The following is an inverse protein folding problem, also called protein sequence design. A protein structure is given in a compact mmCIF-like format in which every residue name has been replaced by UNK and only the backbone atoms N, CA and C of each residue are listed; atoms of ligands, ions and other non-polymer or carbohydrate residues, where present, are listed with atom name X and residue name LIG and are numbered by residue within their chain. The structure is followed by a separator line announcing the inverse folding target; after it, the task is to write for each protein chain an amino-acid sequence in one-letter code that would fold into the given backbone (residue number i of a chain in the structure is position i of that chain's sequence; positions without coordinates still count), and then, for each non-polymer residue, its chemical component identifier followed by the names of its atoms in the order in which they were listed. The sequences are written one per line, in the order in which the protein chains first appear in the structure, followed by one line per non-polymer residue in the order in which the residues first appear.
data_IF_069118010571
#
_entry.id   IF_069118010571
#
_cell.length_a   1.000
_cell.length_b   1.000
_cell.length_c   1.000
_cell.angle_alpha   90.00
_cell.angle_beta   90.00
_cell.angle_gamma   90.00
#
_symmetry.space_group_name_H-M   'P 1'
#
loop_
_entity.id
_entity.type
_entity.pdbx_description
1 polymer ?
#
# COMPACT_ATOMS: atom_id res chain seq x y z
N UNK A 1 -3.58 0.01 11.25
CA UNK A 1 -3.33 -0.45 12.51
C UNK A 1 -3.58 -1.88 12.24
N UNK A 2 -3.17 -2.60 12.57
CA UNK A 2 -3.12 -3.89 12.51
C UNK A 2 -3.18 -4.42 13.92
N UNK A 3 -4.21 -4.67 14.52
CA UNK A 3 -4.18 -5.45 15.64
C UNK A 3 -4.15 -6.50 16.34
N UNK A 4 -2.25 -7.01 17.04
CA UNK A 4 -2.02 -7.90 16.98
C UNK A 4 -2.69 -9.09 18.37
N UNK A 5 -2.94 -10.20 17.72
CA UNK A 5 -3.03 -11.22 19.22
C UNK A 5 -1.41 -12.43 19.38
N UNK A 6 -0.93 -11.84 20.48
CA UNK A 6 0.25 -12.66 21.02
C UNK A 6 1.21 -12.65 20.54
N UNK A 7 1.80 -11.76 20.59
CA UNK A 7 3.40 -11.18 20.53
C UNK A 7 3.97 -11.06 22.24
N UNK A 8 3.09 -10.89 22.88
CA UNK A 8 3.73 -10.57 24.08
C UNK A 8 4.37 -11.00 24.92
N UNK A 9 5.01 -12.32 24.25
CA UNK A 9 5.62 -13.58 24.95
C UNK A 9 7.46 -13.43 24.59
N UNK A 10 7.78 -12.85 23.48
CA UNK A 10 8.69 -13.06 22.89
C UNK A 10 9.82 -12.13 23.36
N UNK A 11 10.77 -11.97 24.72
CA UNK A 11 11.79 -11.50 25.10
C UNK A 11 12.80 -10.27 23.84
N UNK A 12 12.03 -10.26 22.58
CA UNK A 12 13.21 -10.01 21.48
C UNK A 12 13.98 -11.32 20.75
N UNK A 13 14.27 -11.51 19.82
CA UNK A 13 15.16 -12.49 19.18
C UNK A 13 15.90 -12.20 17.85
N UNK A 14 16.84 -12.55 17.65
CA UNK A 14 18.04 -12.33 16.64
C UNK A 14 17.55 -12.44 15.20
N UNK A 15 17.18 -11.35 13.90
CA UNK A 15 16.52 -11.51 12.87
C UNK A 15 18.15 -12.10 11.94
N UNK A 16 17.35 -13.68 11.60
CA UNK A 16 18.34 -14.27 10.82
C UNK A 16 18.08 -13.93 9.33
N UNK A 17 19.86 -13.75 8.82
CA UNK A 17 19.91 -13.47 7.55
C UNK A 17 20.33 -14.56 6.17
N UNK A 18 19.48 -14.33 5.46
CA UNK A 18 19.28 -15.56 3.99
C UNK A 18 20.63 -16.22 4.14
N UNK A 19 21.92 -15.55 4.27
CA UNK A 19 23.45 -15.98 4.20
C UNK A 19 23.70 -17.01 5.37
N UNK A 20 23.32 -17.17 6.31
CA UNK A 20 23.30 -17.85 7.96
C UNK A 20 24.06 -16.79 9.01
N UNK A 21 23.83 -15.41 8.71
CA UNK A 21 24.72 -14.57 9.87
C UNK A 21 23.01 -14.15 10.61
N UNK A 22 23.77 -13.84 11.63
CA UNK A 22 22.41 -13.22 12.71
C UNK A 22 22.34 -11.42 12.44
N UNK A 23 21.49 -10.74 12.30
CA UNK A 23 21.40 -9.27 12.45
C UNK A 23 21.12 -8.57 13.71
N UNK A 24 20.62 -7.72 13.86
CA UNK A 24 20.43 -7.04 14.94
C UNK A 24 19.31 -7.68 16.08
N UNK A 25 19.47 -7.85 17.31
CA UNK A 25 18.25 -8.07 18.08
C UNK A 25 17.00 -6.85 17.73
N UNK A 26 16.31 -7.48 17.63
CA UNK A 26 14.55 -7.49 17.28
C UNK A 26 14.12 -7.59 18.50
N UNK A 27 13.10 -6.09 18.95
CA UNK A 27 11.91 -6.28 20.09
C UNK A 27 11.27 -6.86 19.31
N UNK A 28 9.79 -7.22 19.67
CA UNK A 28 8.22 -7.63 19.14
C UNK A 28 7.84 -6.67 18.20
N UNK A 29 7.97 -5.40 18.24
CA UNK A 29 7.30 -4.39 17.41
C UNK A 29 8.54 -4.55 16.15
N UNK A 30 9.81 -5.00 16.34
CA UNK A 30 10.65 -4.97 14.81
C UNK A 30 10.51 -6.24 14.15
N UNK A 31 9.26 -7.06 13.96
CA UNK A 31 8.77 -8.30 13.45
C UNK A 31 8.57 -7.91 11.81
N UNK A 32 9.42 -8.64 11.03
CA UNK A 32 8.48 -8.15 9.47
C UNK A 32 8.17 -9.91 9.19
N UNK A 33 7.17 -9.68 8.59
CA UNK A 33 6.52 -10.62 8.16
C UNK A 33 7.27 -11.26 7.47
N UNK A 34 7.38 -12.78 7.42
CA UNK A 34 8.31 -13.95 6.39
C UNK A 34 9.62 -13.84 6.77
N UNK A 35 9.79 -12.78 7.85
CA UNK A 35 11.51 -13.21 8.69
C UNK A 35 11.53 -14.32 9.57
N UNK A 36 12.74 -14.48 9.48
CA UNK A 36 12.70 -15.98 10.32
C UNK A 36 13.47 -15.00 11.49
N UNK A 37 13.60 -15.39 12.81
CA UNK A 37 14.23 -14.91 14.14
C UNK A 37 14.45 -16.21 14.61
N UNK A 38 16.00 -15.64 15.08
CA UNK A 38 16.37 -16.54 16.48
C UNK A 38 16.20 -15.93 17.84
N UNK A 39 15.39 -16.88 18.67
CA UNK A 39 15.48 -16.79 20.08
C UNK A 39 16.65 -16.75 20.57
N UNK A 40 17.01 -16.14 21.71
CA UNK A 40 18.06 -16.11 22.41
C UNK A 40 18.63 -16.99 22.91
N UNK A 41 17.87 -17.76 23.70
CA UNK A 41 17.79 -19.33 24.16
C UNK A 41 18.08 -20.39 23.11
N UNK A 42 18.29 -19.96 22.06
CA UNK A 42 18.62 -21.82 20.84
C UNK A 42 19.82 -20.65 20.07
N UNK A 43 20.58 -19.49 20.26
CA UNK A 43 21.21 -19.15 20.02
C UNK A 43 22.77 -20.61 19.94
N UNK A 44 22.90 -21.34 20.87
CA UNK A 44 24.01 -22.23 21.15
C UNK A 44 23.73 -23.40 20.21
N UNK A 45 22.52 -24.00 20.20
CA UNK A 45 22.21 -24.84 19.21
C UNK A 45 22.16 -24.48 17.78
N UNK A 46 22.23 -23.56 17.28
CA UNK A 46 22.28 -22.63 15.98
C UNK A 46 23.32 -22.58 15.73
N UNK A 47 24.66 -22.76 16.25
CA UNK A 47 26.08 -22.68 16.36
C UNK A 47 26.36 -24.13 15.99
N UNK A 48 25.46 -25.03 17.55
CA UNK A 48 26.12 -26.49 17.39
C UNK A 48 25.45 -27.48 16.34
N UNK A 49 25.00 -27.23 15.56
CA UNK A 49 24.54 -27.39 14.74
C UNK A 49 23.08 -28.06 15.32
N UNK A 50 22.74 -28.49 15.90
CA UNK A 50 21.32 -28.91 16.58
C UNK A 50 20.26 -28.56 16.01
N UNK A 51 19.47 -29.04 16.42
CA UNK A 51 17.87 -29.21 16.36
C UNK A 51 17.77 -27.73 16.94
N UNK A 52 16.81 -26.68 16.59
CA UNK A 52 16.16 -25.68 17.51
C UNK A 52 15.39 -25.01 16.99
N UNK A 53 14.60 -24.10 18.05
CA UNK A 53 13.99 -23.44 18.11
C UNK A 53 13.98 -22.36 17.25
N UNK A 54 12.97 -22.33 16.18
CA UNK A 54 12.99 -20.70 15.26
C UNK A 54 11.38 -20.02 15.98
N UNK A 55 11.56 -19.04 15.33
CA UNK A 55 10.04 -18.13 15.05
C UNK A 55 10.03 -17.92 13.52
N UNK A 56 9.17 -17.77 13.56
CA UNK A 56 8.56 -17.17 11.62
C UNK A 56 7.42 -16.12 11.84
N UNK A 57 7.55 -14.57 11.57
CA UNK A 57 6.50 -13.84 11.53
C UNK A 57 5.21 -13.80 10.60
N UNK A 58 3.88 -14.64 10.78
CA UNK A 58 3.37 -14.71 9.23
C UNK A 58 2.29 -13.68 9.88
N UNK A 59 1.48 -13.75 8.61
CA UNK A 59 0.42 -12.73 8.40
C UNK A 59 -0.57 -13.68 9.82
N UNK A 60 -0.80 -14.74 10.05
CA UNK A 60 -1.38 -14.86 11.37
C UNK A 60 -0.64 -14.61 12.55
N UNK A 61 0.07 -14.37 12.87
CA UNK A 61 1.19 -13.68 14.14
C UNK A 61 2.05 -14.36 13.94
N UNK A 62 2.92 -14.64 15.11
CA UNK A 62 4.03 -15.53 15.50
C UNK A 62 3.98 -16.80 15.52
N UNK A 63 4.74 -17.39 14.61
CA UNK A 63 4.74 -19.24 14.63
C UNK A 63 6.15 -19.43 15.17
N UNK A 64 6.37 -20.83 15.98
CA UNK A 64 7.13 -21.31 16.22
C UNK A 64 7.46 -22.50 15.44
N UNK A 65 8.79 -22.93 15.44
CA UNK A 65 8.84 -24.45 14.33
C UNK A 65 10.48 -24.77 15.03
N UNK A 66 10.76 -25.76 15.07
CA UNK A 66 11.91 -27.01 15.22
C UNK A 66 12.95 -27.22 13.77
N UNK A 67 13.77 -26.84 13.83
CA UNK A 67 14.41 -26.65 12.75
C UNK A 67 15.87 -26.95 12.56
N UNK A 68 16.68 -27.24 11.62
CA UNK A 68 18.31 -27.23 11.77
C UNK A 68 19.06 -26.12 10.74
N UNK A 69 20.35 -25.91 11.21
CA UNK A 69 20.54 -24.55 10.69
C UNK A 69 20.88 -24.38 8.88
N UNK A 70 20.51 -26.03 8.24
CA UNK A 70 20.37 -25.94 6.87
C UNK A 70 19.02 -26.26 6.33
N UNK A 71 18.41 -26.29 7.07
CA UNK A 71 16.56 -26.39 6.73
C UNK A 71 16.08 -25.36 6.72
N UNK A 72 16.31 -24.28 8.20
CA UNK A 72 15.48 -23.51 8.14
C UNK A 72 15.18 -22.39 7.04
N UNK A 73 15.51 -21.81 6.45
CA UNK A 73 15.00 -21.27 5.27
C UNK A 73 14.06 -22.20 4.44
N UNK A 74 14.41 -23.91 4.23
CA UNK A 74 13.07 -24.30 3.31
C UNK A 74 12.47 -25.15 4.52
N UNK A 75 11.93 -25.22 5.46
CA UNK A 75 11.40 -25.14 6.95
C UNK A 75 10.12 -24.07 7.35
N UNK A 76 10.83 -22.90 7.14
CA UNK A 76 10.19 -21.85 6.65
C UNK A 76 9.57 -21.74 5.76
N UNK A 77 9.68 -21.83 4.68
CA UNK A 77 9.02 -21.54 2.98
C UNK A 77 8.01 -22.46 3.13
N UNK A 78 7.96 -23.94 3.70
CA UNK A 78 7.36 -24.63 3.54
C UNK A 78 6.77 -25.01 5.15
N UNK A 79 6.30 -23.61 5.56
CA UNK A 79 5.77 -23.67 7.55
C UNK A 79 4.93 -23.99 7.25
N UNK A 80 4.27 -25.29 7.48
CA UNK A 80 2.09 -25.04 7.19
C UNK A 80 2.11 -25.59 9.09
N UNK A 81 1.63 -24.85 9.49
CA UNK A 81 1.00 -24.92 10.96
C UNK A 81 1.00 -26.31 11.47
N UNK A 82 1.92 -26.94 12.32
CA UNK A 82 1.53 -28.57 12.80
C UNK A 82 0.47 -28.53 13.03
N UNK A 83 -0.62 -27.93 13.18
CA UNK A 83 -2.29 -28.31 13.13
C UNK A 83 -2.95 -28.39 12.08
N UNK A 84 -2.17 -28.64 10.40
CA UNK A 84 -2.63 -28.44 9.20
C UNK A 84 -2.27 -30.38 8.95
N UNK A 85 -3.69 -31.04 8.26
CA UNK A 85 -3.41 -32.38 8.27
C UNK A 85 -2.35 -32.49 6.81
N UNK A 86 -1.60 -32.94 6.21
CA UNK A 86 -1.17 -32.92 4.78
C UNK A 86 -1.81 -33.15 3.45
N UNK A 87 -1.58 -32.21 2.76
CA UNK A 87 -2.42 -32.11 2.19
C UNK A 87 -2.36 -33.05 1.31
N UNK A 88 -3.63 -33.51 0.44
CA UNK A 88 -3.95 -34.22 -0.54
C UNK A 88 -3.32 -34.42 -1.79
N UNK A 89 -2.68 -35.03 -2.20
CA UNK A 89 -2.05 -35.33 -3.67
C UNK A 89 -2.66 -34.47 -5.18
N UNK A 90 -4.04 -33.69 -5.10
CA UNK A 90 -4.68 -33.87 -6.04
C UNK A 90 -4.92 -32.35 -6.28
N UNK A 91 -4.52 -31.51 -5.47
CA UNK A 91 -5.09 -29.81 -5.81
C UNK A 91 -4.03 -29.67 -6.66
N UNK A 92 -4.29 -28.86 -8.20
CA UNK A 92 -3.32 -28.43 -8.85
C UNK A 92 -3.07 -26.73 -7.72
N UNK A 93 -1.60 -26.47 -8.48
CA UNK A 93 -1.03 -25.68 -8.18
C UNK A 93 -1.20 -24.68 -8.94
N UNK A 94 -2.52 -23.79 -8.62
CA UNK A 94 -2.82 -22.45 -8.92
C UNK A 94 -2.09 -21.44 -8.22
N UNK A 95 -0.96 -20.90 -8.65
CA UNK A 95 -0.60 -19.38 -8.23
C UNK A 95 -1.88 -18.56 -8.35
N UNK A 96 -2.36 -18.64 -6.76
CA UNK A 96 -2.75 -17.47 -6.26
C UNK A 96 -2.21 -17.01 -5.21
N UNK A 97 -1.28 -15.57 -5.62
CA UNK A 97 -1.20 -14.94 -4.66
C UNK A 97 -1.89 -14.06 -4.88
N UNK A 98 -3.12 -14.23 -3.75
CA UNK A 98 -4.27 -13.40 -3.03
C UNK A 98 -3.39 -12.27 -1.99
N UNK A 99 -3.31 -11.05 -2.68
CA UNK A 99 -2.78 -9.80 -1.89
C UNK A 99 -3.74 -8.84 -1.95
N UNK A 100 -4.03 -8.68 -0.98
CA UNK A 100 -5.38 -7.53 -1.33
C UNK A 100 -4.84 -6.47 -1.25
N UNK A 101 -3.38 -5.91 -0.64
CA UNK A 101 -2.60 -4.99 -0.90
C UNK A 101 -1.02 -5.43 -0.70
N UNK A 102 -0.43 -4.11 -1.35
CA UNK A 102 1.36 -4.77 -1.14
C UNK A 102 2.12 -3.21 -0.54
N UNK A 103 2.95 -2.90 0.32
CA UNK A 103 3.00 -1.72 0.90
C UNK A 103 4.74 -1.56 1.16
N UNK A 104 5.74 -0.59 0.60
CA UNK A 104 7.00 -0.55 0.98
C UNK A 104 7.32 1.10 1.44
N UNK A 105 8.21 1.08 2.46
CA UNK A 105 8.19 2.52 3.09
C UNK A 105 6.83 2.77 3.49
N UNK A 106 5.88 2.30 4.10
CA UNK A 106 4.29 3.05 4.22
C UNK A 106 3.58 3.28 3.28
N UNK A 107 4.71 2.96 2.23
CA UNK A 107 3.34 3.25 0.78
C UNK A 107 3.07 2.17 -0.26
N UNK A 108 1.82 2.65 -0.39
CA UNK A 108 0.82 0.98 -1.46
C UNK A 108 1.75 0.86 -2.45
N UNK A 109 1.95 -0.57 -2.72
CA UNK A 109 2.56 -0.77 -4.19
C UNK A 109 1.24 -0.82 -4.93
N UNK A 110 0.97 -0.25 -6.37
CA UNK A 110 0.29 -0.86 -7.31
C UNK A 110 0.28 -1.70 -8.18
N UNK A 111 1.50 -2.18 -8.43
CA UNK A 111 1.54 -3.27 -9.82
C UNK A 111 3.47 -3.66 -8.72
N UNK A 112 3.39 -4.74 -9.51
CA UNK A 112 4.76 -5.85 -9.17
C UNK A 112 4.68 -6.09 -10.52
N UNK A 113 6.20 -6.27 -11.09
CA UNK A 113 6.82 -6.62 -12.31
C UNK A 113 7.88 -7.52 -11.76
N UNK A 114 7.81 -9.00 -12.14
CA UNK A 114 9.17 -9.38 -12.20
C UNK A 114 9.70 -10.15 -13.63
N UNK A 115 10.55 -9.96 -14.10
CA UNK A 115 10.84 -10.84 -15.77
C UNK A 115 10.10 -9.65 -16.23
N UNK A 116 9.70 -9.13 -16.54
CA UNK A 116 9.12 -8.40 -17.29
C UNK A 116 7.40 -8.54 -17.52
N UNK A 117 6.93 -9.13 -16.82
CA UNK A 117 5.60 -9.52 -16.64
C UNK A 117 5.34 -9.31 -15.44
N UNK A 118 3.73 -8.60 -15.47
CA UNK A 118 3.30 -8.35 -14.45
C UNK A 118 2.76 -9.12 -13.28
N UNK A 119 2.86 -9.70 -12.04
CA UNK A 119 3.06 -10.83 -11.21
C UNK A 119 1.80 -10.19 -10.00
N UNK A 120 1.25 -9.07 -10.47
CA UNK A 120 0.66 -8.95 -9.32
C UNK A 120 0.33 -6.92 -9.27
N UNK A 121 -1.11 -6.89 -9.46
CA UNK A 121 -1.81 -5.33 -8.96
C UNK A 121 -2.72 -5.06 -8.46
N UNK A 122 -2.70 -4.16 -7.75
CA UNK A 122 -3.53 -3.78 -6.58
C UNK A 122 -4.88 -3.63 -6.53
N UNK A 123 -5.82 -4.54 -6.04
CA UNK A 123 -7.21 -4.40 -6.15
C UNK A 123 -7.75 -3.09 -5.15
N UNK A 124 -7.10 -2.25 -4.37
CA UNK A 124 -7.32 -1.19 -3.97
C UNK A 124 -7.02 0.18 -5.28
N UNK A 125 -8.08 0.39 -5.57
CA UNK A 125 -8.39 1.32 -6.55
C UNK A 125 -7.16 2.58 -5.33
N UNK A 126 -6.49 3.44 -6.56
CA UNK A 126 -5.38 4.57 -5.42
C UNK A 126 -6.60 5.30 -4.46
N UNK A 127 -6.30 5.39 -3.70
CA UNK A 127 -7.06 6.37 -2.56
C UNK A 127 -6.94 7.83 -2.77
N UNK A 128 -8.17 7.86 -4.05
CA UNK A 128 -9.05 8.98 -4.06
C UNK A 128 -8.83 10.62 -3.44
N UNK A 129 -7.63 10.81 -3.33
CA UNK A 129 -7.63 11.84 -2.20
C UNK A 129 -7.75 13.07 -2.99
N UNK A 130 -9.04 13.82 -2.47
CA UNK A 130 -9.38 14.97 -2.79
C UNK A 130 -8.56 16.13 -2.19
N UNK A 131 -8.00 16.48 -3.22
CA UNK A 131 -7.37 18.05 -2.58
C UNK A 131 -7.91 18.93 -3.22
N UNK A 132 -7.57 20.00 -2.01
CA UNK A 132 -8.15 21.63 -2.11
C UNK A 132 -6.83 22.68 -3.62
N UNK A 133 -7.55 22.73 -5.05
CA UNK A 133 -6.36 23.10 -5.61
C UNK A 133 -6.67 24.52 -6.48
N UNK A 134 -7.91 24.99 -5.24
CA UNK A 134 -8.19 26.92 -5.62
C UNK A 134 -9.33 26.89 -4.64
N UNK A 135 -8.81 28.31 -3.83
CA UNK A 135 -9.57 28.61 -2.87
C UNK A 135 -10.02 30.20 -3.16
N UNK A 136 -10.46 30.72 -3.63
CA UNK A 136 -10.42 32.03 -4.35
C UNK A 136 -11.65 32.51 -4.82
N UNK A 137 -12.03 34.02 -5.38
CA UNK A 137 -12.59 34.93 -5.91
C UNK A 137 -11.98 34.70 -7.62
N UNK A 138 -12.83 33.92 -8.71
CA UNK A 138 -12.79 34.16 -9.91
C UNK A 138 -12.74 35.32 -10.23
N UNK A 139 -11.92 36.18 -11.24
CA UNK A 139 -12.03 37.00 -11.98
C UNK A 139 -11.82 36.83 -13.78
N UNK A 140 -11.74 37.94 -14.18
CA UNK A 140 -11.69 38.02 -15.72
C UNK A 140 -9.95 37.33 -15.73
N UNK A 141 -9.14 37.03 -15.12
CA UNK A 141 -7.94 36.68 -15.41
C UNK A 141 -7.70 35.07 -15.44
N UNK A 142 -7.44 34.61 -16.65
CA UNK A 142 -7.05 32.99 -16.37
C UNK A 142 -6.07 32.42 -15.15
N UNK A 143 -6.94 31.67 -14.74
CA UNK A 143 -6.30 30.98 -13.40
C UNK A 143 -5.84 29.44 -13.81
N UNK A 144 -4.23 29.19 -14.17
CA UNK A 144 -3.71 27.94 -14.19
C UNK A 144 -3.69 26.78 -13.45
N UNK A 145 -4.40 25.84 -13.51
CA UNK A 145 -4.70 24.70 -12.09
C UNK A 145 -3.31 23.49 -12.57
N UNK A 146 -3.54 22.52 -11.85
CA UNK A 146 -2.66 21.28 -11.99
C UNK A 146 -3.97 20.67 -12.54
N UNK A 147 -3.00 19.07 -13.24
CA UNK A 147 -3.67 18.54 -14.03
C UNK A 147 -4.44 17.28 -12.49
N UNK A 148 -5.94 17.26 -13.03
CA UNK A 148 -6.33 15.50 -12.27
C UNK A 148 -7.19 15.27 -13.06
N UNK A 149 -7.42 14.24 -12.42
CA UNK A 149 -8.28 13.31 -13.68
C UNK A 149 -9.52 13.60 -13.30
N UNK A 150 -10.18 13.81 -12.24
CA UNK A 150 -11.29 14.16 -11.64
C UNK A 150 -11.46 15.60 -11.27
N UNK A 151 -11.98 16.57 -11.47
CA UNK A 151 -12.46 17.97 -10.43
C UNK A 151 -13.82 17.95 -9.85
N UNK A 152 -13.96 18.90 -8.83
CA UNK A 152 -15.07 18.85 -7.72
C UNK A 152 -15.00 20.26 -7.84
N UNK A 153 -15.89 21.19 -8.26
CA UNK A 153 -16.02 22.67 -8.15
C UNK A 153 -17.29 22.91 -7.19
N UNK A 154 -17.45 23.59 -6.72
CA UNK A 154 -18.18 24.15 -5.52
C UNK A 154 -18.08 25.46 -5.02
N UNK A 155 -19.57 26.09 -6.02
CA UNK A 155 -19.68 27.22 -5.94
C UNK A 155 -21.27 27.56 -5.52
N UNK A 156 -21.37 28.73 -3.90
CA UNK A 156 -22.53 28.71 -3.20
C UNK A 156 -23.20 28.00 -2.63
N UNK A 157 -22.15 26.82 -2.34
CA UNK A 157 -22.52 25.72 -1.05
C UNK A 157 -22.94 24.00 -2.26
N UNK A 158 -23.36 24.13 -3.73
CA UNK A 158 -23.66 23.41 -4.71
C UNK A 158 -22.50 22.66 -5.37
N UNK A 159 -21.78 21.44 -5.55
CA UNK A 159 -21.06 21.06 -5.67
C UNK A 159 -21.15 20.28 -7.43
N UNK A 160 -20.49 20.73 -8.66
CA UNK A 160 -20.25 19.58 -9.41
C UNK A 160 -19.37 18.90 -9.79
N UNK A 161 -18.90 17.82 -10.00
CA UNK A 161 -18.01 16.29 -10.47
C UNK A 161 -18.35 16.51 -11.60
N UNK A 162 -16.55 16.53 -12.70
CA UNK A 162 -16.25 16.26 -13.51
C UNK A 162 -15.12 15.78 -14.11
N UNK A 163 -14.73 15.17 -14.82
CA UNK A 163 -13.82 14.39 -15.05
C UNK A 163 -12.83 14.90 -16.13
N UNK A 164 -11.38 15.22 -16.62
CA UNK A 164 -10.71 16.12 -17.34
C UNK A 164 -11.51 15.57 -18.63
N UNK A 165 -11.26 14.66 -19.07
CA UNK A 165 -12.20 14.27 -20.58
C UNK A 165 -13.68 14.93 -20.60
N UNK A 166 -13.87 15.14 -19.78
CA UNK A 166 -15.62 15.51 -19.45
C UNK A 166 -15.81 17.23 -19.42
N UNK A 167 -14.44 18.24 -19.46
CA UNK A 167 -14.15 19.48 -19.31
C UNK A 167 -13.99 20.06 -20.75
N UNK A 168 -14.92 20.30 -21.85
CA UNK A 168 -15.02 20.77 -22.75
C UNK A 168 -14.52 22.35 -22.68
N UNK A 169 -13.81 23.23 -23.64
CA UNK A 169 -13.79 24.62 -23.38
C UNK A 169 -14.99 25.17 -23.93
N UNK A 170 -14.90 25.91 -22.62
CA UNK A 170 -16.59 27.13 -22.32
C UNK A 170 -17.18 27.16 -21.49
N UNK A 171 -18.24 27.89 -21.28
CA UNK A 171 -18.73 27.91 -19.77
C UNK A 171 -19.18 26.72 -19.13
N UNK A 172 -19.47 27.30 -18.17
CA UNK A 172 -19.94 26.26 -17.04
C UNK A 172 -21.06 26.92 -16.18
N UNK A 173 -22.09 26.33 -15.84
CA UNK A 173 -22.77 27.11 -14.77
C UNK A 173 -23.57 25.71 -13.53
N UNK A 174 -22.95 26.20 -12.32
CA UNK A 174 -23.07 26.05 -11.48
C UNK A 174 -23.57 26.62 -9.86
N UNK A 175 -24.32 26.57 -9.05
CA UNK A 175 -25.28 27.50 -8.31
C UNK A 175 -25.98 28.95 -8.63
N UNK A 176 -26.25 28.65 -9.87
CA UNK A 176 -26.48 30.08 -10.96
C UNK A 176 -25.55 31.34 -11.37
N UNK A 177 -24.08 31.01 -11.81
CA UNK A 177 -22.95 31.16 -11.68
C UNK A 177 -22.35 30.57 -12.70
N UNK A 178 -21.52 31.22 -13.42
CA UNK A 178 -21.35 31.40 -15.02
C UNK A 178 -19.94 31.56 -14.77
N UNK A 179 -19.04 30.32 -15.23
CA UNK A 179 -17.13 30.74 -15.22
C UNK A 179 -17.20 30.02 -16.50
N UNK A 180 -15.68 30.56 -17.10
CA UNK A 180 -15.36 29.76 -18.34
C UNK A 180 -14.43 28.59 -17.73
N UNK A 181 -13.86 27.69 -18.40
CA UNK A 181 -13.26 26.27 -18.67
C UNK A 181 -12.53 25.42 -18.99
N UNK A 182 -11.49 25.04 -19.28
CA UNK A 182 -10.79 24.75 -20.43
C UNK A 182 -9.57 23.11 -19.84
N UNK A 183 -9.39 22.34 -20.40
CA UNK A 183 -8.53 21.79 -20.40
C UNK A 183 -7.23 21.84 -21.22
N UNK A 184 -6.12 22.20 -20.82
CA UNK A 184 -4.79 23.15 -21.81
C UNK A 184 -4.77 22.04 -22.43
N UNK A 185 -3.35 22.41 -23.68
CA UNK A 185 -2.79 21.52 -24.10
C UNK A 185 -1.93 20.71 -23.25
N UNK A 186 -1.50 21.52 -22.37
CA UNK A 186 -0.43 21.27 -21.56
C UNK A 186 -0.84 20.41 -19.78
N UNK A 187 -2.42 19.59 -20.19
CA UNK A 187 -3.32 18.99 -19.47
C UNK A 187 -3.91 20.04 -17.93
N UNK A 188 -3.42 21.34 -17.71
CA UNK A 188 -3.73 22.21 -16.57
C UNK A 188 -5.25 22.24 -17.07
N UNK A 189 -5.72 22.62 -15.79
CA UNK A 189 -7.42 22.95 -15.94
C UNK A 189 -7.22 25.15 -15.42
N UNK A 190 -8.02 25.51 -16.71
CA UNK A 190 -8.12 27.02 -17.17
C UNK A 190 -9.24 27.59 -16.81
N UNK A 191 -9.24 28.51 -16.03
CA UNK A 191 -10.39 28.89 -15.08
C UNK A 191 -10.49 30.25 -15.19
N UNK A 192 -11.73 31.05 -15.62
CA UNK A 192 -11.72 32.10 -15.35
C UNK A 192 -12.98 32.87 -15.23
N UNK A 193 -13.75 33.89 -14.63
CA UNK A 193 -15.27 34.24 -14.55
C UNK A 193 -14.80 36.02 -14.63
N UNK A 194 -15.88 35.80 -16.06
CA UNK A 194 -16.20 37.40 -16.52
C UNK A 194 -16.95 38.50 -15.25
N UNK A 195 -17.75 38.09 -14.18
CA UNK A 195 -18.14 38.16 -13.15
C UNK A 195 -17.63 37.58 -12.10
N UNK A 196 -17.35 38.52 -11.02
CA UNK A 196 -16.48 37.76 -9.47
C UNK A 196 -17.31 36.98 -9.44
N UNK A 197 -16.63 35.19 -8.61
CA UNK A 197 -17.57 34.61 -8.07
C UNK A 197 -16.29 33.77 -7.52
N UNK A 198 -16.38 33.72 -6.02
CA UNK A 198 -16.20 32.58 -5.13
C UNK A 198 -16.23 31.14 -5.53
N UNK A 199 -14.91 30.49 -5.60
CA UNK A 199 -15.02 29.04 -6.12
C UNK A 199 -13.66 28.49 -5.51
N UNK A 200 -14.52 26.92 -4.76
CA UNK A 200 -13.23 25.72 -4.03
C UNK A 200 -13.46 24.74 -5.42
N UNK A 201 -12.44 24.78 -5.95
CA UNK A 201 -11.73 23.80 -6.78
C UNK A 201 -10.75 22.83 -5.68
N UNK A 202 -11.44 21.19 -5.97
CA UNK A 202 -10.61 20.16 -5.60
C UNK A 202 -10.16 19.31 -6.80
N UNK A 203 -9.03 18.74 -6.59
CA UNK A 203 -8.63 17.62 -7.83
C UNK A 203 -8.39 16.66 -6.78
N UNK A 204 -8.51 15.38 -7.63
CA UNK A 204 -8.48 13.67 -7.13
C UNK A 204 -7.85 12.82 -8.74
N UNK A 205 -7.05 12.02 -8.10
CA UNK A 205 -6.10 11.01 -8.82
C UNK A 205 -6.65 10.09 -8.84
#
# INVERSE_FOLDING_TARGET
MVVFKDASYVEGAYKLLENGDYGDHAYFDDFEVGTVYLPGDSISDYFGFRAFRALLYTRDGLKEFTTTRDRIYTDARTYRSPSAPPPRPDTPQGNSWNFKSIVINGKNIARVVSNNRVIWISEQKPEKTKKLIFNDMLTGDDVFLSAYPTYYFVVNGETVVKKAEQITTGYMSIGGVYFFTQISSQRELVISSFNPVYVQIYGES
#
